data_IF_271852029371
#
_entry.id   IF_271852029371
#
_cell.length_a   1.000
_cell.length_b   1.000
_cell.length_c   1.000
_cell.angle_alpha   90.00
_cell.angle_beta   90.00
_cell.angle_gamma   90.00
#
_symmetry.space_group_name_H-M   'P 1'
#
loop_
_entity.id
_entity.type
_entity.pdbx_description
1 polymer ?
#
# COMPACT_ATOMS: atom_id res chain seq x y z
N UNK A 1 -6.94 -1.49 29.13
CA UNK A 1 -5.90 -1.67 29.27
C UNK A 1 -5.10 -2.90 30.26
N UNK A 2 -5.51 -3.47 31.57
CA UNK A 2 -4.51 -3.93 32.38
C UNK A 2 -4.67 -6.02 31.49
N UNK A 3 -6.36 -5.91 31.05
CA UNK A 3 -6.25 -7.09 30.30
C UNK A 3 -4.88 -7.38 29.16
N UNK A 4 -4.92 -6.12 28.50
CA UNK A 4 -3.88 -6.15 27.24
C UNK A 4 -2.56 -5.87 27.42
N UNK A 5 -2.07 -5.50 28.71
CA UNK A 5 -0.70 -5.41 29.98
C UNK A 5 -0.63 -6.63 29.86
N UNK A 6 -1.42 -7.60 30.22
CA UNK A 6 -1.17 -8.53 30.78
C UNK A 6 -1.28 -9.79 28.94
N UNK A 7 -1.52 -9.57 28.28
CA UNK A 7 -1.47 -10.10 27.41
C UNK A 7 0.08 -9.95 26.14
N UNK A 8 0.34 -8.70 26.43
CA UNK A 8 1.70 -8.26 25.87
C UNK A 8 3.05 -9.08 26.73
N UNK A 9 2.53 -8.99 28.34
CA UNK A 9 3.32 -9.87 28.72
C UNK A 9 3.55 -11.60 28.59
N UNK A 10 2.12 -12.10 27.89
CA UNK A 10 2.39 -13.46 27.86
C UNK A 10 2.99 -14.14 26.56
N UNK A 11 2.68 -12.90 25.53
CA UNK A 11 2.66 -13.16 24.29
C UNK A 11 4.51 -12.38 23.79
N UNK A 12 4.66 -11.71 24.35
CA UNK A 12 6.00 -11.06 23.71
C UNK A 12 6.66 -11.73 25.07
N UNK A 13 7.10 -10.50 26.17
CA UNK A 13 7.94 -11.14 28.13
C UNK A 13 7.81 -10.86 28.36
N UNK A 14 7.46 -10.74 29.67
CA UNK A 14 7.24 -10.30 31.37
C UNK A 14 7.56 -9.46 31.44
N UNK A 15 8.86 -8.80 31.01
CA UNK A 15 9.27 -7.47 31.65
C UNK A 15 9.15 -6.85 30.30
N UNK A 16 8.44 -6.88 29.15
CA UNK A 16 8.03 -5.68 28.26
C UNK A 16 7.42 -4.81 28.73
N UNK A 17 8.53 -3.30 28.42
CA UNK A 17 8.22 -2.34 28.77
C UNK A 17 6.79 -1.66 28.44
N UNK A 18 6.31 -2.21 27.35
CA UNK A 18 5.09 -1.89 26.59
C UNK A 18 3.48 -1.87 27.38
N UNK A 19 4.12 -2.86 28.58
CA UNK A 19 2.99 -3.54 29.20
C UNK A 19 2.69 -2.06 30.55
N UNK A 20 3.67 -1.61 30.51
CA UNK A 20 3.74 -0.70 31.86
C UNK A 20 3.31 0.60 30.98
N UNK A 21 3.73 1.04 30.19
CA UNK A 21 3.21 2.22 29.10
C UNK A 21 1.61 2.21 28.46
N UNK A 22 1.04 0.80 28.46
CA UNK A 22 -0.05 0.50 28.21
C UNK A 22 -1.23 1.07 29.61
N UNK A 23 -0.92 1.00 30.88
CA UNK A 23 -1.43 1.04 31.80
C UNK A 23 -1.24 2.41 31.99
N UNK A 24 -0.28 3.22 31.62
CA UNK A 24 -0.73 4.78 31.80
C UNK A 24 -1.49 5.04 30.51
N UNK A 25 -1.69 4.82 29.34
CA UNK A 25 -2.42 5.30 28.23
C UNK A 25 -1.38 5.31 27.60
N UNK A 26 -0.51 4.99 27.42
CA UNK A 26 0.34 5.19 26.38
C UNK A 26 0.75 3.97 25.46
N UNK A 27 1.04 3.92 24.07
CA UNK A 27 1.79 2.78 23.29
C UNK A 27 2.77 3.08 22.59
N UNK A 28 3.59 2.09 22.07
CA UNK A 28 4.04 1.87 20.79
C UNK A 28 4.16 1.26 19.82
N UNK A 29 3.86 1.74 18.40
CA UNK A 29 3.47 0.67 17.58
C UNK A 29 4.52 0.37 16.36
N UNK A 30 5.25 -0.70 16.38
CA UNK A 30 6.18 -0.54 15.62
C UNK A 30 5.89 -1.89 15.10
N UNK A 31 6.61 -2.16 13.47
CA UNK A 31 6.79 -3.14 12.64
C UNK A 31 6.76 -4.92 13.29
N UNK A 32 8.08 -4.77 14.30
CA UNK A 32 8.13 -5.98 15.42
C UNK A 32 7.38 -6.33 16.22
N UNK A 33 6.16 -5.75 16.57
CA UNK A 33 5.08 -6.27 17.47
C UNK A 33 4.61 -7.58 17.11
N UNK A 34 3.57 -8.06 17.56
CA UNK A 34 2.75 -9.04 16.93
C UNK A 34 1.39 -8.76 16.40
N UNK A 35 1.00 -9.41 15.50
CA UNK A 35 -0.04 -8.58 14.34
C UNK A 35 -1.49 -8.40 15.89
N UNK A 36 -1.33 -9.45 16.58
CA UNK A 36 -2.69 -9.15 17.15
C UNK A 36 -2.59 -8.29 17.91
N UNK A 37 -1.72 -8.12 18.89
CA UNK A 37 -0.90 -6.76 20.15
C UNK A 37 -1.33 -5.51 19.13
N UNK A 38 -0.88 -5.46 17.70
CA UNK A 38 -0.64 -4.16 17.23
C UNK A 38 -2.08 -3.47 16.56
N UNK A 39 -3.04 -4.75 16.65
CA UNK A 39 -4.39 -4.46 16.60
C UNK A 39 -5.31 -3.90 17.66
N UNK A 40 -4.88 -4.70 18.64
CA UNK A 40 -5.31 -4.44 19.89
C UNK A 40 -5.00 -2.70 20.32
N UNK A 41 -3.36 -2.59 20.51
CA UNK A 41 -3.35 -1.33 20.83
C UNK A 41 -3.81 -0.14 19.80
N UNK A 42 -4.01 -0.40 18.27
CA UNK A 42 -4.74 0.04 17.66
C UNK A 42 -6.79 0.52 17.93
N UNK A 43 -7.36 -0.35 18.47
CA UNK A 43 -8.42 -0.87 18.91
C UNK A 43 -8.56 0.14 20.05
N UNK A 44 -7.54 0.44 20.94
CA UNK A 44 -7.82 1.19 21.98
C UNK A 44 -7.34 2.51 22.13
N UNK A 45 -6.81 3.11 21.16
CA UNK A 45 -6.80 4.37 20.81
C UNK A 45 -7.98 4.31 20.19
N UNK A 46 -8.68 3.62 18.94
CA UNK A 46 -10.04 4.43 18.54
C UNK A 46 -10.55 4.52 19.71
N UNK A 47 -10.85 3.98 20.17
CA UNK A 47 -11.95 3.77 21.78
C UNK A 47 -11.26 5.13 22.63
N UNK A 48 -10.27 5.28 22.38
CA UNK A 48 -9.69 6.45 23.44
C UNK A 48 -9.49 5.99 25.06
N UNK A 49 -9.45 4.68 24.89
CA UNK A 49 -8.58 4.32 25.89
C UNK A 49 -6.55 4.08 26.53
N UNK A 50 -6.53 4.54 24.92
CA UNK A 50 -4.93 5.34 24.83
C UNK A 50 -4.82 6.59 24.69
N UNK A 51 -4.20 7.40 24.95
CA UNK A 51 -4.32 9.00 24.99
C UNK A 51 -2.86 9.11 23.57
N UNK A 52 -2.02 8.06 23.71
CA UNK A 52 -0.72 8.44 22.99
C UNK A 52 -0.41 7.49 22.54
N UNK A 53 -0.01 7.36 21.09
CA UNK A 53 1.03 6.51 20.35
C UNK A 53 2.29 6.75 19.66
N UNK A 54 3.27 6.67 20.49
CA UNK A 54 4.27 6.70 19.25
C UNK A 54 4.41 5.43 17.97
N UNK A 55 4.95 5.88 16.73
CA UNK A 55 4.43 5.16 15.45
C UNK A 55 6.19 5.35 15.03
N UNK A 56 6.53 4.08 14.15
CA UNK A 56 7.32 4.31 13.19
C UNK A 56 6.20 4.45 11.64
N UNK A 57 6.63 4.17 10.39
CA UNK A 57 6.41 4.72 9.24
C UNK A 57 5.11 3.42 9.50
N UNK A 58 4.86 2.73 10.10
CA UNK A 58 3.99 1.31 9.65
C UNK A 58 2.80 1.78 9.96
N UNK A 59 2.45 2.77 10.18
CA UNK A 59 1.36 3.93 10.29
C UNK A 59 0.81 4.20 9.91
N UNK A 60 1.55 4.43 8.08
CA UNK A 60 1.56 5.22 7.11
C UNK A 60 0.69 4.30 6.51
N UNK A 61 1.20 3.11 6.84
CA UNK A 61 0.72 1.73 5.54
C UNK A 61 -1.00 1.46 6.40
N UNK A 62 -2.07 1.42 5.89
CA UNK A 62 -3.29 0.99 5.87
C UNK A 62 -4.01 1.04 7.79
N UNK A 63 -3.72 1.45 8.37
CA UNK A 63 -4.40 1.80 9.68
C UNK A 63 -4.75 3.46 10.14
N UNK A 64 -6.55 2.57 10.01
CA UNK A 64 -7.33 3.79 9.81
C UNK A 64 -7.35 4.81 11.44
N UNK A 65 -6.47 5.00 12.30
CA UNK A 65 -6.53 5.92 13.65
C UNK A 65 -6.67 7.73 13.56
N UNK A 66 -7.76 8.29 13.83
CA UNK A 66 -8.11 9.33 13.93
C UNK A 66 -7.80 9.76 15.22
N UNK A 67 -6.71 10.71 15.25
CA UNK A 67 -5.76 11.75 15.90
C UNK A 67 -6.23 13.13 15.82
N UNK A 68 -5.98 13.33 17.32
CA UNK A 68 -6.47 15.18 17.28
C UNK A 68 -5.50 16.06 17.29
N UNK A 69 -3.97 15.48 17.33
CA UNK A 69 -2.67 16.07 17.52
C UNK A 69 -1.92 15.19 16.65
N UNK A 70 -1.09 15.48 15.72
CA UNK A 70 -0.10 14.56 15.26
C UNK A 70 1.21 15.27 15.69
N UNK A 71 2.23 14.54 15.60
CA UNK A 71 3.71 15.28 16.02
C UNK A 71 4.49 14.59 14.84
N UNK A 72 5.37 14.78 13.99
CA UNK A 72 5.94 14.22 12.86
C UNK A 72 7.15 14.72 13.38
N UNK A 73 7.96 14.22 13.62
CA UNK A 73 9.22 14.27 14.32
C UNK A 73 10.65 13.36 13.34
N UNK A 74 10.20 12.97 12.25
CA UNK A 74 10.77 13.04 11.41
C UNK A 74 10.06 13.07 10.02
N UNK A 75 10.90 13.63 9.08
CA UNK A 75 10.29 13.48 7.14
C UNK A 75 11.05 11.71 6.68
N UNK A 76 11.62 11.19 7.51
CA UNK A 76 12.20 10.11 6.87
C UNK A 76 11.32 8.72 7.17
N UNK A 77 11.06 7.61 5.77
CA UNK A 77 10.42 6.38 5.86
C UNK A 77 11.65 5.72 5.78
N UNK A 78 12.13 5.29 6.81
CA UNK A 78 13.46 3.90 6.76
C UNK A 78 14.62 5.10 6.94
N UNK A 79 15.22 4.27 5.32
CA UNK A 79 16.58 5.13 4.42
C UNK A 79 16.04 5.99 3.63
N UNK A 80 14.68 6.11 3.24
CA UNK A 80 14.45 7.20 2.22
C UNK A 80 13.91 8.58 2.75
N UNK A 81 13.56 9.34 2.35
CA UNK A 81 12.34 10.32 2.37
C UNK A 81 11.47 10.56 2.16
N UNK A 82 10.35 10.61 3.20
CA UNK A 82 8.86 10.44 2.73
C UNK A 82 8.54 11.34 1.48
N UNK A 83 7.78 10.97 0.73
CA UNK A 83 7.33 11.51 -0.46
C UNK A 83 6.24 12.38 -0.33
N UNK A 84 5.44 12.86 -0.73
CA UNK A 84 4.47 14.18 -1.16
C UNK A 84 3.02 13.17 -0.95
N UNK A 85 2.73 12.14 -1.38
CA UNK A 85 1.79 11.31 -1.05
C UNK A 85 1.78 10.30 0.37
N UNK A 86 2.61 9.70 0.70
CA UNK A 86 3.37 9.70 2.09
C UNK A 86 2.60 10.67 2.99
N UNK A 87 3.60 11.60 3.11
CA UNK A 87 3.30 12.76 3.83
C UNK A 87 1.67 13.20 3.82
N UNK A 88 1.14 13.44 2.89
CA UNK A 88 -0.36 13.95 2.58
C UNK A 88 -1.44 12.53 3.37
N UNK A 89 -1.24 11.39 2.70
CA UNK A 89 -1.65 10.26 3.44
C UNK A 89 -1.11 9.94 5.29
N UNK A 90 -0.53 10.66 6.04
CA UNK A 90 -0.40 10.82 7.22
C UNK A 90 -0.91 11.89 7.99
N UNK A 91 -1.11 13.23 7.08
CA UNK A 91 -1.43 14.35 7.43
C UNK A 91 -3.19 14.35 7.19
N UNK A 92 -3.73 13.89 6.38
CA UNK A 92 -5.01 13.40 6.20
C UNK A 92 -5.48 12.03 7.40
N UNK A 93 -5.07 11.63 8.31
CA UNK A 93 -5.49 10.87 9.54
C UNK A 93 -5.96 11.53 10.38
N UNK A 94 -4.98 13.53 10.46
CA UNK A 94 -5.66 14.41 11.49
C UNK A 94 -7.43 14.71 11.15
N UNK A 95 -8.34 14.98 12.35
CA UNK A 95 -9.48 16.06 12.41
C UNK A 95 -10.60 15.35 11.51
N UNK A 96 -10.69 13.64 11.44
CA UNK A 96 -11.79 12.94 11.48
C UNK A 96 -13.13 13.69 11.54
N UNK A 97 -13.98 13.88 10.36
CA UNK A 97 -15.20 14.86 11.03
C UNK A 97 -16.25 13.99 11.63
N UNK A 98 -16.14 12.90 11.83
CA UNK A 98 -16.75 11.63 12.66
C UNK A 98 -16.18 12.00 13.97
N UNK A 99 -15.51 12.41 14.64
CA UNK A 99 -14.52 12.69 15.93
C UNK A 99 -14.42 13.84 16.59
N UNK A 100 -13.07 14.72 14.95
CA UNK A 100 -13.26 15.94 15.51
C UNK A 100 -13.09 16.92 13.76
N UNK A 101 -13.82 17.81 13.95
CA UNK A 101 -13.67 19.38 12.51
C UNK A 101 -12.41 19.05 12.12
N UNK A 102 -11.47 19.68 13.55
CA UNK A 102 -10.02 20.17 12.60
C UNK A 102 -9.40 19.13 14.18
N UNK A 103 -7.60 19.01 13.35
CA UNK A 103 -6.94 18.23 13.75
C UNK A 103 -5.27 19.31 13.67
N UNK A 104 -4.87 18.98 14.56
CA UNK A 104 -3.31 19.26 14.66
C UNK A 104 -1.81 18.76 14.24
N UNK A 105 -1.43 19.03 13.23
CA UNK A 105 -0.38 19.01 12.80
C UNK A 105 1.08 19.45 12.97
N UNK A 106 1.66 19.10 13.74
CA UNK A 106 3.02 19.78 14.80
C UNK A 106 4.28 19.11 14.09
N UNK A 107 4.83 19.61 13.04
CA UNK A 107 6.08 19.36 12.61
C UNK A 107 7.30 19.65 13.55
N UNK A 108 8.20 18.72 13.94
CA UNK A 108 9.21 18.79 15.68
C UNK A 108 10.60 18.53 14.63
N UNK A 109 11.45 19.84 14.78
CA UNK A 109 12.51 20.01 14.30
C UNK A 109 13.53 19.34 15.82
N UNK A 110 13.75 18.06 15.00
CA UNK A 110 14.80 17.27 16.61
C UNK A 110 16.20 18.12 16.31
N UNK A 111 16.83 18.16 14.89
CA UNK A 111 18.17 18.49 14.36
C UNK A 111 18.05 19.42 13.52
N UNK A 112 19.82 20.00 13.33
CA UNK A 112 19.62 21.09 12.30
C UNK A 112 19.41 20.85 10.88
N UNK A 113 19.89 19.19 10.62
CA UNK A 113 20.04 18.47 9.96
C UNK A 113 18.68 18.41 8.83
N UNK A 114 17.33 18.54 9.82
CA UNK A 114 16.00 18.73 9.30
C UNK A 114 16.10 20.28 8.75
N UNK A 115 15.87 20.55 7.56
CA UNK A 115 15.43 21.32 6.65
C UNK A 115 14.08 21.67 6.83
N UNK A 116 13.60 22.83 7.44
CA UNK A 116 12.17 23.61 7.60
C UNK A 116 11.70 23.90 6.21
N UNK A 117 12.54 24.21 5.27
CA UNK A 117 12.45 24.19 3.83
C UNK A 117 11.73 22.92 3.11
N UNK A 118 12.01 21.51 3.67
CA UNK A 118 11.63 20.12 3.22
C UNK A 118 10.27 19.89 3.52
N UNK A 119 9.70 20.34 4.82
CA UNK A 119 8.15 20.08 5.56
C UNK A 119 7.26 21.11 4.72
N UNK A 120 8.06 22.49 4.12
CA UNK A 120 6.88 23.45 3.54
C UNK A 120 6.88 23.06 1.86
N UNK A 121 8.52 22.51 1.38
CA UNK A 121 7.43 21.74 0.16
C UNK A 121 7.32 20.27 0.53
N UNK A 122 6.82 19.71 0.78
CA UNK A 122 6.36 18.49 1.06
C UNK A 122 4.40 19.04 1.59
N UNK A 123 4.24 20.22 2.35
CA UNK A 123 2.82 20.56 2.25
C UNK A 123 2.33 21.63 1.19
N UNK A 124 3.29 22.58 0.11
CA UNK A 124 3.04 22.91 -1.05
C UNK A 124 2.70 22.00 -2.51
N UNK A 125 3.74 20.83 -2.72
CA UNK A 125 4.24 20.29 -3.68
C UNK A 125 2.74 19.63 -4.18
N UNK A 126 1.48 19.93 -4.92
CA UNK A 126 0.59 18.57 -5.61
C UNK A 126 1.38 17.92 -5.86
N UNK A 127 -0.04 16.90 -4.73
CA UNK A 127 0.12 15.28 -5.25
C UNK A 127 0.62 15.49 -6.89
N UNK A 128 1.26 14.73 -7.47
CA UNK A 128 1.08 14.45 -8.72
C UNK A 128 0.05 13.03 -9.14
N UNK A 129 -0.42 13.20 -9.97
CA UNK A 129 -1.38 12.16 -10.62
C UNK A 129 -1.33 10.95 -10.49
N UNK A 130 -1.90 10.21 -9.34
CA UNK A 130 -1.38 8.47 -9.65
C UNK A 130 -1.46 8.19 -10.78
N UNK A 131 -0.12 7.89 -11.36
CA UNK A 131 -0.18 6.45 -12.55
C UNK A 131 -0.47 5.42 -12.06
N UNK A 132 -1.61 5.33 -12.63
CA UNK A 132 -2.22 3.50 -12.31
C UNK A 132 -1.37 2.70 -13.21
N UNK A 133 -1.47 1.48 -12.59
CA UNK A 133 -0.58 0.06 -13.44
C UNK A 133 -0.84 0.30 -14.88
N UNK A 134 -1.90 0.75 -15.14
CA UNK A 134 -2.58 0.99 -16.98
C UNK A 134 -1.91 2.44 -17.46
N UNK A 135 -1.46 3.32 -16.44
CA UNK A 135 -0.63 4.49 -17.16
C UNK A 135 0.54 3.52 -18.10
N UNK A 136 0.63 2.81 -19.20
CA UNK A 136 1.62 2.65 -20.09
C UNK A 136 2.22 3.33 -20.81
N UNK A 137 1.92 4.68 -20.60
CA UNK A 137 2.38 5.57 -21.71
C UNK A 137 3.81 5.86 -21.65
N UNK A 138 4.34 5.54 -20.93
CA UNK A 138 6.22 6.21 -20.80
C UNK A 138 6.83 4.90 -21.33
N UNK A 139 6.31 4.20 -21.88
CA UNK A 139 7.07 2.93 -22.52
C UNK A 139 5.93 1.89 -24.03
N UNK A 140 5.51 3.09 -24.14
CA UNK A 140 4.67 1.97 -25.48
C UNK A 140 4.73 0.84 -26.57
N UNK A 141 6.22 0.56 -26.88
CA UNK A 141 6.78 0.22 -27.75
C UNK A 141 7.49 -1.51 -26.81
N UNK A 142 7.63 -1.13 -25.56
CA UNK A 142 8.30 -2.06 -24.88
C UNK A 142 6.78 -3.12 -24.18
N UNK A 143 6.17 -2.08 -24.01
CA UNK A 143 4.61 -2.84 -23.30
C UNK A 143 4.12 -3.73 -24.29
N UNK A 144 3.51 -2.93 -25.77
CA UNK A 144 3.38 -3.35 -26.58
C UNK A 144 4.03 -4.93 -27.32
N UNK A 145 5.05 -5.40 -27.46
CA UNK A 145 5.97 -5.97 -27.20
C UNK A 145 5.63 -7.54 -26.15
N UNK A 146 5.49 -7.15 -24.87
CA UNK A 146 5.33 -8.21 -24.04
C UNK A 146 3.61 -8.31 -23.93
N UNK A 147 3.08 -7.46 -24.34
CA UNK A 147 1.50 -7.98 -24.50
C UNK A 147 1.76 -8.74 -25.78
N UNK A 148 2.03 -8.22 -26.74
CA UNK A 148 2.26 -9.37 -27.84
C UNK A 148 3.02 -10.88 -27.44
N UNK A 149 4.08 -11.20 -26.84
CA UNK A 149 4.93 -12.19 -26.70
C UNK A 149 3.65 -12.84 -25.63
N UNK A 150 3.26 -12.70 -24.45
CA UNK A 150 1.75 -13.12 -23.59
C UNK A 150 1.11 -13.41 -24.52
N UNK A 151 0.41 -12.92 -25.50
CA UNK A 151 -0.36 -13.35 -26.28
C UNK A 151 -0.53 -14.46 -27.11
N UNK A 152 0.96 -14.82 -27.79
CA UNK A 152 1.37 -15.31 -28.48
C UNK A 152 1.86 -16.62 -27.50
N UNK A 153 2.34 -16.91 -26.37
CA UNK A 153 3.11 -17.80 -25.16
C UNK A 153 4.16 -18.09 -25.52
N UNK A 154 4.70 -16.80 -25.55
CA UNK A 154 6.10 -16.99 -25.76
C UNK A 154 7.36 -16.05 -24.68
N UNK A 155 6.49 -15.98 -23.53
CA UNK A 155 6.88 -15.50 -22.35
C UNK A 155 7.95 -16.44 -21.61
N UNK A 156 9.21 -16.52 -21.69
CA UNK A 156 9.96 -16.86 -20.67
C UNK A 156 9.84 -15.58 -19.47
N UNK A 157 9.87 -16.66 -18.45
CA UNK A 157 10.20 -15.83 -16.85
C UNK A 157 12.08 -16.08 -16.76
N UNK A 158 12.96 -16.76 -17.75
CA UNK A 158 14.46 -16.19 -17.49
C UNK A 158 14.15 -14.89 -18.13
N UNK A 159 13.64 -14.36 -19.07
CA UNK A 159 14.29 -13.49 -19.55
C UNK A 159 14.40 -12.04 -18.74
N UNK A 160 13.80 -12.05 -17.40
CA UNK A 160 13.44 -10.82 -16.45
C UNK A 160 14.48 -10.82 -15.81
N UNK A 161 16.06 -10.65 -16.58
CA UNK A 161 16.76 -10.30 -15.20
C UNK A 161 17.02 -9.09 -14.99
N UNK A 162 16.49 -7.95 -15.34
CA UNK A 162 16.20 -6.64 -14.43
C UNK A 162 15.00 -6.39 -13.62
N UNK A 163 15.22 -6.37 -12.34
CA UNK A 163 14.08 -5.96 -11.51
C UNK A 163 13.14 -4.63 -11.53
N UNK A 164 14.05 -4.14 -12.43
CA UNK A 164 12.97 -2.29 -12.75
C UNK A 164 11.78 -3.12 -13.84
N UNK A 165 12.32 -4.35 -14.61
CA UNK A 165 11.12 -5.02 -15.30
C UNK A 165 10.39 -5.50 -14.54
N UNK A 166 11.06 -6.39 -13.81
CA UNK A 166 10.21 -7.58 -12.96
C UNK A 166 8.88 -7.16 -12.57
N UNK A 167 8.62 -5.77 -12.23
CA UNK A 167 7.71 -5.26 -11.79
C UNK A 167 6.58 -5.05 -12.70
N UNK A 168 6.92 -4.53 -13.97
CA UNK A 168 6.46 -4.17 -14.98
C UNK A 168 5.72 -5.53 -15.32
N UNK A 169 6.50 -6.40 -15.43
CA UNK A 169 6.27 -7.92 -15.98
C UNK A 169 4.95 -8.64 -14.73
N UNK A 170 5.53 -8.53 -13.51
CA UNK A 170 4.15 -8.84 -13.00
C UNK A 170 3.22 -7.89 -12.92
N UNK A 171 3.09 -7.08 -13.16
CA UNK A 171 1.76 -6.30 -13.45
C UNK A 171 1.13 -6.65 -14.84
N UNK A 172 1.74 -6.76 -15.87
CA UNK A 172 1.49 -6.83 -16.96
C UNK A 172 0.69 -8.54 -16.56
N UNK A 173 1.71 -9.40 -15.98
CA UNK A 173 0.42 -10.98 -16.02
C UNK A 173 -0.86 -10.50 -15.28
N UNK A 174 -0.71 -9.96 -14.36
CA UNK A 174 -1.89 -9.60 -13.47
C UNK A 174 -3.12 -9.23 -14.86
N UNK A 175 -2.52 -7.98 -15.64
CA UNK A 175 -3.78 -7.18 -16.56
C UNK A 175 -3.74 -8.84 -17.08
N UNK A 176 -3.21 -9.41 -17.76
CA UNK A 176 -2.98 -10.39 -18.94
C UNK A 176 -4.03 -11.46 -18.41
N UNK A 177 -4.11 -12.05 -17.42
CA UNK A 177 -4.96 -12.55 -16.42
C UNK A 177 -6.63 -11.73 -16.60
N UNK A 178 -6.94 -10.39 -16.44
CA UNK A 178 -7.86 -10.40 -16.38
C UNK A 178 -8.14 -9.78 -18.05
N UNK A 179 -7.80 -9.46 -18.98
CA UNK A 179 -8.13 -9.62 -20.12
C UNK A 179 -8.36 -10.84 -20.64
N UNK A 180 -7.50 -12.07 -20.60
CA UNK A 180 -8.01 -13.41 -20.97
C UNK A 180 -9.08 -13.40 -20.42
N UNK A 181 -9.87 -13.53 -19.52
CA UNK A 181 -11.14 -13.32 -18.38
C UNK A 181 -11.99 -12.55 -19.60
N UNK A 182 -12.15 -11.17 -19.90
CA UNK A 182 -12.81 -10.38 -20.41
C UNK A 182 -13.03 -10.50 -21.55
N UNK A 183 -12.42 -11.18 -22.17
CA UNK A 183 -11.97 -11.68 -23.96
C UNK A 183 -12.75 -12.69 -23.31
N UNK A 184 -12.77 -13.95 -22.30
CA UNK A 184 -13.43 -15.09 -22.89
C UNK A 184 -15.08 -15.21 -22.73
N UNK A 185 -15.24 -14.23 -21.94
CA UNK A 185 -17.07 -13.35 -21.49
C UNK A 185 -17.54 -11.93 -22.54
N UNK A 186 -16.95 -12.13 -23.60
CA UNK A 186 -17.35 -11.03 -24.54
C UNK A 186 -17.06 -9.38 -23.91
N UNK A 187 -16.97 -9.66 -22.56
CA UNK A 187 -16.44 -8.02 -21.80
C UNK A 187 -15.65 -7.05 -22.33
N UNK A 188 -16.21 -5.58 -22.16
CA UNK A 188 -15.25 -4.67 -22.97
C UNK A 188 -14.61 -3.98 -21.13
N UNK A 189 -13.47 -3.84 -20.50
CA UNK A 189 -13.61 -3.37 -19.63
C UNK A 189 -12.35 -2.41 -19.54
N UNK A 190 -11.97 -1.24 -18.89
CA UNK A 190 -10.77 -0.64 -19.04
C UNK A 190 -9.33 -1.14 -19.43
N UNK A 191 -9.33 -2.42 -19.06
CA UNK A 191 -7.95 -3.56 -19.46
C UNK A 191 -8.45 -3.54 -20.93
N UNK A 192 -9.39 -3.86 -21.04
CA UNK A 192 -9.90 -4.59 -22.44
C UNK A 192 -8.99 -3.51 -23.75
N UNK A 193 -9.67 -2.30 -23.31
CA UNK A 193 -10.05 -1.01 -23.66
C UNK A 193 -8.29 -0.33 -24.54
N UNK A 194 -7.32 -0.91 -23.15
CA UNK A 194 -6.41 -0.41 -22.96
C UNK A 194 -4.97 -1.35 -24.02
N UNK A 195 -5.75 -2.51 -23.82
CA UNK A 195 -4.77 -3.41 -24.54
C UNK A 195 -5.08 -4.17 -26.30
N UNK A 196 -6.33 -3.13 -26.41
CA UNK A 196 -6.71 -3.25 -27.58
C UNK A 196 -5.89 -2.66 -28.81
N UNK A 197 -5.47 -1.75 -28.34
CA UNK A 197 -4.11 -0.78 -29.21
C UNK A 197 -3.04 -1.89 -29.27
N UNK A 198 -2.53 -2.46 -28.93
CA UNK A 198 -1.59 -3.42 -28.89
C UNK A 198 -1.79 -4.75 -28.91
N UNK A 199 -2.57 -5.64 -29.84
CA UNK A 199 -3.42 -7.00 -29.65
C UNK A 199 -4.40 -6.62 -31.23
N UNK A 200 -4.01 -7.61 -32.52
CA UNK A 200 -4.49 -8.21 -33.23
C UNK A 200 -6.16 -9.03 -33.44
N UNK A 201 -6.53 -8.46 -33.95
CA UNK A 201 -7.84 -9.69 -33.61
C UNK A 201 -7.58 -11.02 -33.45
N UNK A 202 -6.54 -11.93 -34.57
CA UNK A 202 -5.99 -12.89 -33.98
C UNK A 202 -5.62 -13.08 -33.10
N UNK A 203 -4.92 -12.72 -32.62
CA UNK A 203 -4.07 -12.66 -31.34
C UNK A 203 -5.36 -12.69 -29.93
N UNK A 204 -6.24 -11.69 -29.90
CA UNK A 204 -7.42 -11.86 -29.56
C UNK A 204 -7.83 -13.43 -29.44
N UNK A 205 -8.63 -13.54 -30.78
CA UNK A 205 -8.97 -14.92 -30.98
C UNK A 205 -8.04 -16.16 -30.38
N UNK A 206 -7.32 -16.28 -30.57
CA UNK A 206 -5.78 -17.38 -30.03
C UNK A 206 -5.97 -17.35 -28.53
N UNK A 207 -5.97 -15.79 -27.93
CA UNK A 207 -6.53 -16.20 -26.65
C UNK A 207 -7.50 -16.72 -26.11
N UNK A 208 -8.80 -16.36 -26.26
CA UNK A 208 -10.08 -16.90 -26.11
C UNK A 208 -10.00 -18.33 -26.78
N UNK A 209 -9.76 -18.66 -27.54
CA UNK A 209 -9.31 -20.65 -27.97
C UNK A 209 -8.52 -20.83 -27.02
N UNK A 210 -7.55 -21.16 -26.39
CA UNK A 210 -6.91 -20.98 -25.81
C UNK A 210 -6.78 -21.06 -24.10
N UNK A 211 -8.02 -20.36 -23.78
CA UNK A 211 -8.14 -19.82 -22.71
C UNK A 211 -9.51 -21.61 -22.09
N UNK A 212 -9.40 -21.74 -21.48
CA UNK A 212 -10.38 -23.34 -20.51
C UNK A 212 -11.97 -22.37 -20.07
N UNK A 213 -12.71 -23.30 -21.14
CA UNK A 213 -13.95 -22.39 -20.86
C UNK A 213 -14.78 -22.94 -20.09
N UNK A 214 -13.93 -23.93 -18.65
CA UNK A 214 -14.74 -24.58 -17.78
C UNK A 214 -13.69 -25.16 -16.86
N UNK A 215 -13.41 -24.10 -15.84
CA UNK A 215 -12.93 -24.69 -14.46
C UNK A 215 -14.33 -24.80 -13.54
N UNK A 216 -14.43 -25.73 -13.84
CA UNK A 216 -15.98 -26.86 -12.66
C UNK A 216 -15.32 -26.55 -11.41
N UNK A 217 -16.35 -26.10 -10.73
CA UNK A 217 -15.90 -26.69 -8.69
C UNK A 217 -15.21 -27.74 -8.08
N UNK A 218 -15.12 -28.40 -8.97
CA UNK A 218 -14.19 -29.56 -8.37
C UNK A 218 -12.87 -30.02 -8.41
N UNK A 219 -11.81 -28.93 -9.52
CA UNK A 219 -10.18 -28.99 -9.80
C UNK A 219 -9.50 -28.28 -7.99
N UNK A 220 -10.69 -27.69 -6.83
CA UNK A 220 -9.76 -27.34 -6.11
C UNK A 220 -10.11 -28.57 -5.19
N UNK A 221 -9.34 -29.42 -4.57
CA UNK A 221 -8.85 -30.18 -3.96
C UNK A 221 -7.84 -30.14 -3.34
#
# INVERSE_FOLDING_TARGET
>A
LRALASEIRQEVHDDCYLADLIIRGVAYHVGYLPANIRLRIEKSFERGDLRTIFCTSTLIEGVNLPADNLFITSYRNGQSNMDEVEFRNLVGRVGRIKYNLYGNVILVKEDDKQKEERYKELLQTDVPPQKTALDIKQNTEYMGALVRDLADGDIEMSTCHDKAKETDFEALRKFGLILTHDLSLGQSTPVTQKFDEFLTERQKQRIIENFPKERTSNDIT
#
